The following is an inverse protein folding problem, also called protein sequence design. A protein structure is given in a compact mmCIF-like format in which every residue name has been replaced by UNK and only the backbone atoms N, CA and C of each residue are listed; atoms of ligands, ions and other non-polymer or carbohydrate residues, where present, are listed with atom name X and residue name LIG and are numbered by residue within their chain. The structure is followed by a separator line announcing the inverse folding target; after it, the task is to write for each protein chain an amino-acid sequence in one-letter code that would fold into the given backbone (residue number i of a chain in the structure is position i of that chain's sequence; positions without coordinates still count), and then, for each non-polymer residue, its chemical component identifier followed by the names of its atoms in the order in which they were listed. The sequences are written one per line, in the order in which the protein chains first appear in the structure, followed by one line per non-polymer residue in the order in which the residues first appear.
data_IF_341726063725
#
_entry.id   IF_341726063725
#
_cell.length_a   1.000
_cell.length_b   1.000
_cell.length_c   1.000
_cell.angle_alpha   90.00
_cell.angle_beta   90.00
_cell.angle_gamma   90.00
#
_symmetry.space_group_name_H-M   'P 1'
#
loop_
_entity.id
_entity.type
_entity.pdbx_description
1 polymer ?
#
# COMPACT_ATOMS: atom_id res chain seq x y z
N UNK A 1 -18.83 1.20 -3.07
CA UNK A 1 -18.34 1.57 -4.06
C UNK A 1 -16.44 0.84 -3.83
N UNK A 2 -16.28 -0.01 -3.35
CA UNK A 2 -15.11 -0.13 -3.22
C UNK A 2 -14.76 -2.29 -3.10
N UNK A 3 -14.44 -2.94 -3.91
CA UNK A 3 -14.81 -4.20 -4.29
C UNK A 3 -13.96 -5.54 -3.07
N UNK A 4 -12.94 -4.56 -2.71
CA UNK A 4 -11.47 -5.33 -2.38
C UNK A 4 -11.24 -4.26 -1.31
N UNK A 5 -10.46 -4.81 0.14
CA UNK A 5 -9.73 -3.98 1.04
C UNK A 5 -8.68 -4.69 1.00
N UNK A 6 -7.16 -3.65 1.31
CA UNK A 6 -5.98 -4.35 2.00
C UNK A 6 -5.48 -3.29 3.04
N UNK A 7 -4.24 -4.16 3.58
CA UNK A 7 -3.94 -3.11 4.70
C UNK A 7 -2.60 -3.77 4.45
N UNK A 8 -1.90 -2.66 5.24
CA UNK A 8 -0.30 -2.77 6.02
C UNK A 8 -0.14 -4.09 6.32
N UNK A 9 0.77 -5.66 5.76
CA UNK A 9 0.34 -6.72 6.08
C UNK A 9 1.23 -7.43 7.40
N UNK A 10 2.05 -6.34 8.42
CA UNK A 10 2.14 -6.89 9.47
C UNK A 10 3.54 -8.36 9.82
N UNK A 11 4.10 -8.14 8.92
CA UNK A 11 4.86 -9.33 8.59
C UNK A 11 6.70 -8.43 8.86
N UNK A 12 7.54 -9.39 8.95
CA UNK A 12 9.23 -8.81 9.69
C UNK A 12 9.42 -8.46 8.28
N UNK A 13 10.55 -7.45 8.69
CA UNK A 13 11.03 -6.82 7.66
C UNK A 13 12.08 -7.94 6.47
N UNK A 14 12.42 -9.04 6.64
CA UNK A 14 12.78 -10.06 5.88
C UNK A 14 11.72 -10.24 4.56
N UNK A 15 10.62 -10.26 5.28
CA UNK A 15 9.30 -10.90 4.52
C UNK A 15 8.52 -9.79 3.46
N UNK A 16 8.67 -8.60 4.06
CA UNK A 16 8.05 -7.27 3.59
C UNK A 16 7.93 -7.35 2.30
N UNK A 17 9.41 -7.20 1.35
CA UNK A 17 9.42 -7.19 -0.09
C UNK A 17 8.08 -8.55 -0.60
N UNK A 18 8.56 -9.28 -0.04
CA UNK A 18 8.11 -10.47 -0.86
C UNK A 18 6.15 -10.60 -0.92
N UNK A 19 5.93 -10.05 0.37
CA UNK A 19 4.63 -9.85 0.85
C UNK A 19 3.64 -8.88 0.24
N UNK A 20 5.19 -7.66 0.11
CA UNK A 20 3.76 -6.46 -0.92
C UNK A 20 3.79 -6.63 -1.96
N UNK A 21 5.09 -7.55 -3.05
CA UNK A 21 4.84 -8.13 -3.95
C UNK A 21 3.66 -9.13 -4.49
N UNK A 22 3.31 -9.77 -3.71
CA UNK A 22 2.07 -10.76 -3.48
C UNK A 22 0.85 -10.07 -3.60
N UNK A 23 0.98 -8.77 -2.21
CA UNK A 23 0.01 -8.16 -2.61
C UNK A 23 -0.79 -7.45 -3.89
N UNK A 24 -0.09 -7.04 -4.05
CA UNK A 24 -0.07 -6.52 -5.99
C UNK A 24 -0.19 -7.62 -6.69
N UNK A 25 0.45 -8.50 -6.55
CA UNK A 25 -0.37 -10.11 -7.69
C UNK A 25 -1.63 -10.33 -7.31
N UNK A 26 -2.20 -10.21 -6.40
CA UNK A 26 -3.25 -10.62 -5.73
C UNK A 26 -4.26 -10.31 -5.54
N UNK A 27 -4.74 -9.18 -6.29
CA UNK A 27 -5.69 -8.47 -6.10
C UNK A 27 -6.53 -8.48 -7.37
N UNK A 28 -8.11 -8.57 -6.97
CA UNK A 28 -8.65 -9.43 -7.62
C UNK A 28 -9.71 -7.84 -8.82
N UNK A 29 -9.96 -8.26 -9.97
CA UNK A 29 -10.20 -7.21 -10.97
C UNK A 29 -11.61 -6.55 -9.72
N UNK A 30 -11.68 -4.93 -10.09
CA UNK A 30 -12.24 -3.84 -9.34
C UNK A 30 -11.66 -2.91 -8.51
N UNK A 31 -12.22 -2.03 -8.08
CA UNK A 31 -11.94 -1.52 -7.14
C UNK A 31 -11.41 -1.70 -5.84
N UNK A 32 -9.82 -1.65 -5.67
CA UNK A 32 -9.58 -2.34 -4.13
C UNK A 32 -8.95 -0.75 -3.55
N UNK A 33 -9.57 -0.53 -2.46
CA UNK A 33 -8.61 -0.19 -1.14
C UNK A 33 -7.49 -0.13 -0.54
N UNK A 34 -6.17 0.41 -0.49
CA UNK A 34 -5.21 -0.61 0.25
C UNK A 34 -4.50 0.63 1.58
N UNK A 35 -4.67 0.79 2.49
CA UNK A 35 -4.86 1.25 3.46
C UNK A 35 -2.60 1.35 3.86
N UNK A 36 -2.10 2.01 3.65
CA UNK A 36 -0.82 2.02 3.72
C UNK A 36 -0.39 3.17 4.68
N UNK A 37 0.44 3.15 6.19
CA UNK A 37 1.40 4.36 6.67
C UNK A 37 2.74 4.18 6.89
N UNK A 38 3.49 4.66 5.38
CA UNK A 38 4.77 4.82 5.17
C UNK A 38 5.20 5.53 6.38
N UNK A 39 6.25 5.61 7.06
CA UNK A 39 6.86 6.54 7.88
C UNK A 39 8.54 6.54 7.63
N UNK A 40 9.30 7.81 7.57
CA UNK A 40 10.45 7.45 7.88
C UNK A 40 11.04 6.99 9.55
N UNK A 41 12.22 6.72 9.64
CA UNK A 41 12.61 6.17 11.13
C UNK A 41 13.17 7.55 11.84
N UNK A 42 12.59 7.63 13.10
CA UNK A 42 12.19 8.80 14.20
C UNK A 42 11.77 8.84 15.38
N UNK A 43 10.60 8.94 15.02
CA UNK A 43 9.49 9.01 16.13
C UNK A 43 9.06 7.51 16.25
N UNK A 44 8.40 7.07 15.06
CA UNK A 44 8.09 5.69 15.12
C UNK A 44 8.53 4.60 15.68
N UNK A 45 9.48 4.77 15.82
CA UNK A 45 10.32 3.74 17.14
C UNK A 45 10.25 4.27 18.47
N UNK A 46 9.66 4.88 18.77
CA UNK A 46 8.99 5.83 20.59
C UNK A 46 7.42 5.13 20.23
N UNK A 47 6.57 5.88 19.27
CA UNK A 47 5.26 5.41 19.05
C UNK A 47 5.08 4.57 19.19
N UNK A 48 5.30 3.10 18.54
CA UNK A 48 4.90 2.06 17.81
C UNK A 48 6.36 1.01 18.18
N UNK A 49 7.11 0.90 19.07
CA UNK A 49 8.48 0.30 19.06
C UNK A 49 8.43 -1.44 18.30
N UNK A 50 7.75 -2.24 18.80
CA UNK A 50 7.93 -3.63 18.10
C UNK A 50 7.20 -3.43 16.90
N UNK A 51 6.85 -2.54 16.41
CA UNK A 51 6.13 -2.62 14.76
C UNK A 51 6.37 -1.23 13.93
N UNK A 52 7.37 -0.53 14.04
CA UNK A 52 8.25 0.72 13.82
C UNK A 52 8.22 0.04 12.51
N UNK A 53 9.27 -0.71 12.45
CA UNK A 53 9.17 -1.62 11.19
C UNK A 53 8.31 -1.64 10.38
N UNK A 54 7.24 -2.17 10.27
CA UNK A 54 5.76 -2.23 9.27
C UNK A 54 5.69 -0.51 8.62
N UNK A 55 6.24 0.43 9.54
CA UNK A 55 5.84 1.76 8.87
C UNK A 55 7.53 2.20 7.62
N UNK A 56 8.67 1.76 8.38
CA UNK A 56 9.76 2.15 7.30
C UNK A 56 9.75 1.34 6.61
N UNK A 57 9.30 -0.05 6.49
CA UNK A 57 9.37 -0.69 5.57
C UNK A 57 8.72 -0.63 4.05
N UNK A 58 7.38 0.03 4.58
CA UNK A 58 6.70 0.71 3.44
C UNK A 58 7.26 1.66 2.98
N UNK A 59 7.78 2.73 4.00
CA UNK A 59 8.69 3.46 3.73
C UNK A 59 9.56 3.75 2.62
N UNK A 60 10.64 2.41 2.52
CA UNK A 60 11.77 2.21 2.10
C UNK A 60 10.88 1.49 0.46
N UNK A 61 10.30 0.54 0.71
CA UNK A 61 9.44 0.30 -0.19
C UNK A 61 8.87 0.63 -1.18
N UNK A 62 8.21 1.97 -1.16
CA UNK A 62 7.30 2.93 -1.41
C UNK A 62 8.28 3.64 -2.73
N UNK A 63 9.44 4.13 -1.72
CA UNK A 63 10.33 4.85 -2.33
C UNK A 63 11.47 4.38 -3.05
N UNK A 64 11.74 3.44 -3.16
CA UNK A 64 12.57 2.79 -4.19
C UNK A 64 11.47 2.75 -5.60
N UNK A 65 10.69 3.04 -5.53
CA UNK A 65 9.64 2.60 -6.80
C UNK A 65 9.48 1.23 -7.55
N UNK A 66 9.82 0.50 -6.65
CA UNK A 66 8.90 -1.27 -6.92
C UNK A 66 7.94 -1.61 -6.58
N UNK A 67 7.33 -1.04 -6.29
CA UNK A 67 5.88 -1.04 -5.42
C UNK A 67 5.43 -0.62 -7.21
N UNK A 68 5.94 0.42 -7.36
CA UNK A 68 5.32 1.30 -8.60
C UNK A 68 5.21 0.27 -9.91
N UNK A 69 6.36 0.00 -9.62
CA UNK A 69 6.94 -1.04 -10.78
C UNK A 69 5.77 -2.32 -11.08
N UNK A 70 5.63 -2.85 -9.84
CA UNK A 70 4.44 -4.15 -9.65
C UNK A 70 3.41 -3.75 -10.20
N UNK A 71 2.66 -2.66 -9.84
CA UNK A 71 1.68 -2.18 -10.18
C UNK A 71 1.30 -2.33 -11.70
N UNK A 72 2.66 -1.07 -12.17
CA UNK A 72 2.33 -1.16 -13.77
C UNK A 72 2.42 -2.61 -14.71
N UNK A 73 3.50 -3.35 -13.91
CA UNK A 73 3.58 -4.55 -14.61
C UNK A 73 2.60 -5.73 -14.67
N UNK A 74 1.67 -5.64 -13.58
CA UNK A 74 0.47 -6.15 -13.58
C UNK A 74 -0.78 -5.51 -13.59
N UNK A 75 -0.55 -4.35 -14.48
CA UNK A 75 -1.50 -3.51 -15.53
C UNK A 75 -2.31 -2.82 -14.42
N UNK A 76 -2.56 -2.29 -13.07
CA UNK A 76 -3.22 -1.96 -12.51
C UNK A 76 -3.06 -0.75 -12.14
N UNK A 77 -3.97 0.61 -12.49
CA UNK A 77 -3.99 1.47 -12.17
C UNK A 77 -4.47 2.48 -10.66
N UNK A 78 -3.47 3.46 -10.40
CA UNK A 78 -4.02 3.88 -9.11
C UNK A 78 -4.80 4.74 -9.23
N UNK A 79 -5.65 5.31 -8.49
CA UNK A 79 -6.52 6.43 -8.36
C UNK A 79 -6.96 7.00 -7.23
N UNK A 80 -6.97 8.48 -7.46
CA UNK A 80 -7.03 9.26 -6.06
C UNK A 80 -8.66 9.28 -6.05
N UNK A 81 -9.13 9.99 -4.53
CA UNK A 81 -10.39 9.81 -4.31
C UNK A 81 -10.87 10.84 -5.01
N UNK A 82 -10.53 11.89 -5.82
CA UNK A 82 -10.75 13.25 -6.28
C UNK A 82 -12.35 12.28 -7.55
N UNK A 83 -11.93 12.09 -8.57
CA UNK A 83 -12.63 11.28 -9.51
C UNK A 83 -13.56 10.32 -8.85
N UNK A 84 -13.54 9.18 -7.84
CA UNK A 84 -14.10 8.75 -7.14
C UNK A 84 -15.41 9.57 -6.57
N UNK A 85 -15.26 10.59 -5.61
CA UNK A 85 -15.85 11.39 -5.55
C UNK A 85 -16.86 12.32 -6.49
N UNK A 86 -16.24 12.54 -7.42
CA UNK A 86 -16.78 13.38 -8.67
C UNK A 86 -17.99 12.21 -9.25
N UNK A 87 -17.60 10.95 -9.98
CA UNK A 87 -18.24 9.95 -10.37
C UNK A 87 -19.55 9.71 -8.87
N UNK A 88 -18.98 9.51 -7.89
CA UNK A 88 -20.31 9.89 -6.78
C UNK A 88 -21.30 10.46 -6.44
N UNK A 89 -21.01 12.13 -7.43
CA UNK A 89 -21.71 12.83 -6.79
C UNK A 89 -22.56 13.23 -8.25
N UNK A 90 -22.70 12.59 -8.96
CA UNK A 90 -23.75 12.52 -9.89
C UNK A 90 -23.39 12.81 -11.39
N UNK A 91 -22.61 14.50 -11.26
CA UNK A 91 -22.62 15.76 -11.63
C UNK A 91 -24.37 16.30 -11.97
#
# INVERSE_FOLDING_TARGET
MIDDFRMTPGVSSEESDATYKRLVETLPPGLTFVALHPNTSGDIETIVPPRAHFRTDEFRILKSGAFASWLTETGIQTVGFRPLRDAMRGV
#
